data_IF_454445378571
#
_entry.id   IF_454445378571
#
_cell.length_a   1.000
_cell.length_b   1.000
_cell.length_c   1.000
_cell.angle_alpha   90.00
_cell.angle_beta   90.00
_cell.angle_gamma   90.00
#
_symmetry.space_group_name_H-M   'P 1'
#
loop_
_entity.id
_entity.type
_entity.pdbx_description
1 polymer ?
#
# COMPACT_ATOMS: atom_id res chain seq x y z
N UNK A 1 -23.64 15.31 -13.22
CA UNK A 1 -23.48 14.09 -12.34
C UNK A 1 -22.19 14.94 -11.59
N UNK A 2 -22.12 15.34 -10.60
CA UNK A 2 -20.94 15.92 -9.42
C UNK A 2 -19.97 14.73 -9.85
N UNK A 3 -18.58 15.34 -10.47
CA UNK A 3 -17.56 14.52 -10.69
C UNK A 3 -17.21 14.24 -9.05
N UNK A 4 -16.40 13.07 -8.55
CA UNK A 4 -16.30 12.44 -7.61
C UNK A 4 -14.76 12.74 -7.16
N UNK A 5 -13.99 13.44 -8.36
CA UNK A 5 -12.44 13.91 -8.19
C UNK A 5 -12.61 15.10 -7.58
N UNK A 6 -11.74 15.07 -6.86
CA UNK A 6 -11.20 16.34 -5.92
C UNK A 6 -9.65 16.47 -5.74
N UNK A 7 -8.97 17.24 -6.22
CA UNK A 7 -7.47 17.85 -5.83
C UNK A 7 -7.02 17.55 -4.47
N UNK A 8 -7.81 17.74 -3.52
CA UNK A 8 -8.12 17.48 -2.45
C UNK A 8 -7.97 16.03 -1.52
N UNK A 9 -8.29 15.28 -2.47
CA UNK A 9 -9.09 14.12 -2.00
C UNK A 9 -7.16 13.41 -1.90
N UNK A 10 -7.13 12.67 -0.97
CA UNK A 10 -5.88 11.72 -0.59
C UNK A 10 -5.78 9.84 -0.79
N UNK A 11 -4.97 9.70 -1.57
CA UNK A 11 -4.61 8.07 -2.07
C UNK A 11 -3.80 7.56 -1.10
N UNK A 12 -4.13 6.81 -0.13
CA UNK A 12 -3.46 5.86 0.83
C UNK A 12 -3.72 4.50 0.16
N UNK A 13 -2.34 3.95 0.12
CA UNK A 13 -1.55 2.97 -0.35
C UNK A 13 -0.71 1.96 0.63
N UNK A 14 -1.05 0.77 1.04
CA UNK A 14 -0.10 -0.31 1.22
C UNK A 14 0.17 -1.62 0.99
N UNK A 15 1.45 -1.74 0.85
CA UNK A 15 1.79 -3.37 0.18
C UNK A 15 1.80 -4.57 0.72
N UNK A 16 1.92 -5.46 1.25
CA UNK A 16 2.34 -6.49 1.49
C UNK A 16 3.38 -7.00 0.70
N UNK A 17 4.77 -7.65 0.86
CA UNK A 17 5.66 -8.16 0.02
C UNK A 17 6.31 -9.11 0.25
N UNK A 18 6.98 -9.74 -0.24
CA UNK A 18 7.65 -11.35 0.04
C UNK A 18 8.91 -11.29 1.00
N UNK A 19 9.40 -10.09 0.65
CA UNK A 19 10.55 -9.42 1.78
C UNK A 19 10.61 -7.75 1.28
N UNK A 20 11.56 -7.72 1.82
CA UNK A 20 12.51 -5.79 1.61
C UNK A 20 13.50 -5.51 0.31
N UNK A 21 13.42 -6.18 -0.32
CA UNK A 21 14.27 -6.02 -1.76
C UNK A 21 13.48 -6.08 -2.77
N UNK A 22 13.13 -4.97 -3.18
CA UNK A 22 12.20 -5.12 -5.07
C UNK A 22 13.17 -5.73 -5.69
N UNK A 23 14.27 -6.09 -5.68
CA UNK A 23 14.99 -6.61 -6.77
C UNK A 23 15.28 -8.35 -7.05
N UNK A 24 14.84 -8.90 -5.76
CA UNK A 24 14.69 -10.19 -5.68
C UNK A 24 12.75 -10.48 -5.02
N UNK A 25 11.89 -9.92 -4.24
CA UNK A 25 11.32 -9.74 -3.93
C UNK A 25 9.79 -9.53 -4.46
N UNK A 26 8.80 -9.56 -4.09
CA UNK A 26 7.57 -9.36 -5.15
C UNK A 26 6.23 -9.12 -4.06
N UNK A 27 5.08 -8.32 -4.83
CA UNK A 27 3.91 -7.61 -4.30
C UNK A 27 3.06 -8.88 -4.12
N UNK A 28 2.39 -8.96 -2.89
CA UNK A 28 1.42 -9.82 -2.67
C UNK A 28 0.10 -9.75 -2.17
N UNK A 29 0.09 -8.94 -1.35
CA UNK A 29 -1.07 -8.11 -1.38
C UNK A 29 -1.27 -6.40 -1.96
N UNK A 30 -2.05 -5.69 -2.15
CA UNK A 30 -2.38 -4.12 -2.46
C UNK A 30 -3.39 -3.68 -2.02
N UNK A 31 -3.53 -2.56 -1.17
CA UNK A 31 -4.82 -2.18 -0.28
C UNK A 31 -4.41 -0.80 -0.62
N UNK A 32 -5.97 0.02 -1.06
CA UNK A 32 -6.04 1.50 -1.62
C UNK A 32 -7.12 2.26 -0.72
N UNK A 33 -7.09 3.05 -0.42
CA UNK A 33 -7.89 4.07 0.47
C UNK A 33 -7.88 5.53 0.05
N UNK A 34 -9.20 5.94 -0.14
CA UNK A 34 -9.20 7.41 -0.52
C UNK A 34 -9.77 8.32 0.49
N UNK A 35 -8.98 9.23 1.50
CA UNK A 35 -9.47 10.26 2.23
C UNK A 35 -10.03 11.90 1.29
N UNK A 36 -10.84 12.45 2.02
CA UNK A 36 -10.51 14.02 2.03
C UNK A 36 -9.36 14.82 2.80
N UNK A 37 -9.40 16.17 2.34
CA UNK A 37 -8.37 16.57 3.09
C UNK A 37 -8.35 17.04 4.68
N UNK A 38 -9.46 16.18 5.44
CA UNK A 38 -9.75 15.93 6.84
C UNK A 38 -9.66 15.07 7.41
N UNK A 39 -8.96 13.71 6.22
CA UNK A 39 -8.77 12.34 6.68
C UNK A 39 -10.66 11.12 6.67
N UNK A 40 -11.49 12.21 6.54
CA UNK A 40 -12.70 11.42 6.12
C UNK A 40 -12.68 10.24 4.99
N UNK A 41 -12.83 9.30 5.47
CA UNK A 41 -12.72 8.23 4.18
C UNK A 41 -14.09 8.18 3.37
N UNK A 42 -13.74 8.45 2.08
CA UNK A 42 -15.15 8.66 1.08
C UNK A 42 -14.50 7.44 0.30
N UNK A 43 -13.95 6.10 -0.22
CA UNK A 43 -13.91 5.17 -0.53
C UNK A 43 -12.96 4.18 -0.48
N UNK A 44 -12.73 2.91 -0.05
CA UNK A 44 -11.75 1.54 0.37
C UNK A 44 -12.23 0.81 -1.03
N UNK A 45 -10.43 0.62 -1.53
CA UNK A 45 -10.93 -0.44 -3.10
C UNK A 45 -10.69 -2.02 -1.69
N UNK A 46 -11.53 -3.31 -2.45
CA UNK A 46 -11.19 -4.38 -1.67
C UNK A 46 -9.91 -4.63 -1.62
N UNK A 47 -9.06 -5.32 -0.96
CA UNK A 47 -7.52 -5.91 -1.13
C UNK A 47 -7.84 -6.70 -2.20
N UNK A 48 -6.13 -6.18 -3.09
CA UNK A 48 -5.98 -7.61 -3.92
C UNK A 48 -4.90 -8.09 -3.81
N UNK A 49 -5.45 -9.31 -3.22
CA UNK A 49 -4.34 -10.44 -3.41
C UNK A 49 -3.86 -10.77 -4.63
N UNK A 50 -2.10 -10.88 -4.95
CA UNK A 50 -1.50 -11.01 -6.02
C UNK A 50 -1.37 -12.23 -6.28
N UNK A 51 -1.10 -13.31 -6.93
CA UNK A 51 -0.98 -14.58 -6.88
C UNK A 51 0.96 -15.05 -7.33
N UNK A 52 1.24 -15.20 -6.69
CA UNK A 52 2.57 -15.87 -6.29
C UNK A 52 2.91 -17.26 -6.73
N UNK A 53 3.98 -17.44 -7.56
CA UNK A 53 4.73 -19.04 -7.46
C UNK A 53 4.70 -19.42 -6.29
N UNK A 54 4.83 -20.50 -5.61
CA UNK A 54 4.62 -21.24 -4.26
C UNK A 54 6.04 -21.16 -4.12
N UNK A 55 7.35 -21.24 -5.35
CA UNK A 55 8.84 -21.20 -5.29
C UNK A 55 8.96 -19.64 -4.28
N UNK A 56 8.44 -19.10 -4.92
CA UNK A 56 8.28 -17.62 -4.21
C UNK A 56 8.14 -17.08 -2.52
N UNK A 57 7.07 -17.94 -2.52
CA UNK A 57 6.30 -17.85 -1.09
C UNK A 57 7.51 -18.87 -0.26
N UNK A 58 7.87 -19.58 -0.83
CA UNK A 58 9.15 -20.73 -0.28
C UNK A 58 10.45 -20.19 0.43
N UNK A 59 10.65 -19.06 -0.62
CA UNK A 59 12.08 -18.23 -0.37
C UNK A 59 12.24 -17.28 0.69
N UNK A 60 10.92 -16.76 0.97
CA UNK A 60 10.70 -16.00 2.36
C UNK A 60 11.57 -16.14 3.43
N UNK A 61 12.20 -15.18 4.34
CA UNK A 61 13.05 -15.63 5.45
C UNK A 61 11.45 -16.17 6.04
N UNK A 62 12.24 -16.22 7.68
CA UNK A 62 11.50 -17.09 8.66
C UNK A 62 10.39 -16.19 8.91
N UNK A 63 10.66 -14.90 9.00
CA UNK A 63 9.58 -13.72 9.81
C UNK A 63 8.68 -13.72 8.93
N UNK A 64 8.80 -13.39 7.46
CA UNK A 64 7.97 -12.96 6.61
C UNK A 64 7.26 -14.73 5.92
N UNK A 65 8.01 -15.51 6.72
CA UNK A 65 7.29 -17.02 6.41
C UNK A 65 5.93 -16.84 7.21
N UNK A 66 6.26 -16.61 8.63
CA UNK A 66 5.67 -16.73 10.05
C UNK A 66 4.50 -15.65 9.89
N UNK A 67 4.80 -14.19 9.34
CA UNK A 67 3.40 -13.15 9.42
C UNK A 67 2.73 -13.36 8.62
N UNK A 68 3.00 -13.80 7.46
CA UNK A 68 2.24 -13.82 6.48
C UNK A 68 1.40 -15.38 6.35
N UNK A 69 1.89 -16.41 6.97
CA UNK A 69 1.34 -17.60 7.24
C UNK A 69 0.23 -17.74 8.43
N UNK A 70 0.69 -16.54 9.22
CA UNK A 70 -0.51 -16.84 10.51
C UNK A 70 -0.90 -15.38 10.04
N UNK A 71 -1.30 -14.78 9.23
CA UNK A 71 -2.32 -13.63 8.77
C UNK A 71 -3.24 -14.84 7.92
N UNK A 72 -2.79 -15.57 7.62
CA UNK A 72 -3.39 -16.59 6.47
C UNK A 72 -3.29 -15.95 4.88
N UNK A 73 -2.57 -14.67 4.69
CA UNK A 73 -2.25 -13.96 3.00
C UNK A 73 -1.79 -15.55 2.27
N UNK A 74 -0.74 -15.93 3.02
CA UNK A 74 0.31 -17.19 1.99
C UNK A 74 -0.88 -18.24 1.54
N UNK A 75 -2.07 -18.57 1.98
CA UNK A 75 -3.03 -19.46 1.87
C UNK A 75 -3.68 -18.59 0.82
N UNK A 76 -4.22 -17.17 0.65
CA UNK A 76 -4.79 -16.52 -0.33
C UNK A 76 -4.27 -16.54 -1.29
N UNK A 77 -2.84 -15.87 -1.30
CA UNK A 77 -1.71 -16.05 -2.58
C UNK A 77 -1.65 -17.03 -3.42
N UNK A 78 -1.84 -18.19 -3.04
CA UNK A 78 -2.03 -19.52 -3.52
C UNK A 78 -3.41 -19.80 -4.19
N UNK A 79 -4.33 -19.04 -3.55
CA UNK A 79 -5.55 -19.53 -4.22
C UNK A 79 -5.99 -18.04 -5.26
N UNK A 80 -5.28 -16.75 -5.37
CA UNK A 80 -5.51 -16.23 -6.12
C UNK A 80 -4.97 -16.32 -7.76
N UNK A 81 -5.75 -15.60 -8.54
CA UNK A 81 -5.44 -15.50 -10.04
C UNK A 81 -5.75 -13.73 -10.67
N UNK A 82 -5.56 -13.31 -9.26
CA UNK A 82 -4.88 -11.91 -9.73
C UNK A 82 -2.98 -11.57 -10.00
N UNK A 83 -2.80 -11.37 -11.00
CA UNK A 83 -1.66 -11.09 -11.15
C UNK A 83 -1.24 -9.51 -10.95
N UNK A 84 -0.19 -9.19 -10.74
CA UNK A 84 0.45 -7.93 -10.48
C UNK A 84 0.09 -6.51 -11.82
N UNK A 85 -0.16 -7.56 -12.95
CA UNK A 85 -0.74 -6.31 -13.75
C UNK A 85 -2.58 -6.07 -13.90
N UNK A 86 -3.14 -7.24 -13.43
CA UNK A 86 -4.87 -6.93 -13.09
C UNK A 86 -4.66 -5.62 -11.93
N UNK A 87 -3.82 -6.45 -10.78
CA UNK A 87 -4.09 -5.51 -9.69
C UNK A 87 -3.56 -3.99 -9.63
N UNK A 88 -2.64 -3.51 -10.67
CA UNK A 88 -2.03 -2.16 -11.12
C UNK A 88 -3.35 -1.55 -12.25
N UNK A 89 -4.25 -2.49 -12.89
CA UNK A 89 -5.22 -1.74 -13.78
C UNK A 89 -6.34 -1.69 -12.80
N UNK A 90 -7.17 -2.74 -11.82
CA UNK A 90 -7.73 -2.11 -11.01
C UNK A 90 -7.69 -1.20 -10.15
N UNK A 91 -6.62 -1.30 -9.42
CA UNK A 91 -6.29 -0.04 -8.74
C UNK A 91 -6.08 1.23 -9.56
N UNK A 92 -5.70 1.27 -10.85
CA UNK A 92 -5.85 2.58 -11.47
C UNK A 92 -7.38 3.13 -11.46
N UNK A 93 -7.98 2.41 -12.39
CA UNK A 93 -9.09 2.34 -12.15
C UNK A 93 -10.39 2.52 -10.96
N UNK A 94 -10.04 2.35 -9.80
CA UNK A 94 -10.57 2.63 -8.45
C UNK A 94 -10.30 4.05 -7.93
N UNK A 95 -8.96 4.54 -8.05
CA UNK A 95 -8.14 5.91 -7.54
C UNK A 95 -8.75 7.31 -8.76
N UNK A 96 -8.31 6.54 -10.13
CA UNK A 96 -9.16 7.69 -11.19
C UNK A 96 -10.54 7.98 -11.15
N UNK A 97 -11.63 7.68 -10.52
CA UNK A 97 -12.70 7.83 -9.82
C UNK A 97 -12.80 8.78 -9.02
N UNK A 98 -11.95 9.40 -8.06
CA UNK A 98 -11.30 10.05 -6.82
C UNK A 98 -10.11 11.15 -7.10
N UNK A 99 -9.58 10.73 -7.86
CA UNK A 99 -8.72 11.46 -7.96
C UNK A 99 -7.70 11.95 -9.47
N UNK A 100 -7.39 12.92 -9.90
CA UNK A 100 -6.48 12.98 -11.49
C UNK A 100 -5.34 12.66 -11.18
N UNK A 101 -4.98 12.20 -12.37
CA UNK A 101 -3.27 11.78 -12.61
C UNK A 101 -2.68 13.08 -12.18
N UNK A 102 -1.39 13.15 -11.13
CA UNK A 102 -0.63 13.72 -10.83
C UNK A 102 -0.84 14.46 -9.84
N UNK A 103 -2.06 14.45 -9.11
CA UNK A 103 -2.93 15.59 -8.29
C UNK A 103 -2.92 14.76 -6.82
N UNK A 104 -2.90 13.63 -6.42
CA UNK A 104 -2.66 13.41 -5.15
C UNK A 104 -0.99 13.04 -4.69
N UNK A 105 -0.39 13.50 -3.48
CA UNK A 105 0.35 12.37 -2.95
C UNK A 105 0.68 11.06 -3.09
N UNK A 106 1.39 10.32 -2.88
CA UNK A 106 1.03 8.46 -2.38
C UNK A 106 1.29 8.69 -0.90
N UNK A 107 0.50 8.72 0.01
CA UNK A 107 0.04 8.59 1.37
C UNK A 107 0.32 6.83 1.94
N UNK A 108 0.99 6.86 3.21
CA UNK A 108 1.40 5.90 3.76
C UNK A 108 2.07 5.65 4.73
N UNK A 109 2.28 4.76 5.45
CA UNK A 109 3.31 4.56 6.32
C UNK A 109 4.41 3.34 5.85
N UNK A 110 6.14 4.44 5.67
CA UNK A 110 7.35 4.00 5.36
C UNK A 110 7.29 4.16 3.79
N UNK A 111 5.56 5.09 3.28
CA UNK A 111 5.49 4.38 1.66
C UNK A 111 6.49 5.04 0.69
N UNK A 112 7.26 5.18 1.12
CA UNK A 112 8.51 5.51 -0.02
C UNK A 112 8.92 3.73 -0.31
N UNK A 113 9.11 2.72 0.54
CA UNK A 113 9.32 1.55 0.27
C UNK A 113 8.44 0.97 -0.87
N UNK A 114 7.06 1.05 -0.56
CA UNK A 114 5.78 0.75 -1.41
C UNK A 114 6.47 1.21 -2.70
N UNK A 115 6.81 2.74 -2.63
CA UNK A 115 6.73 3.22 -4.18
C UNK A 115 7.59 2.56 -4.81
N UNK A 116 9.08 2.04 -4.39
CA UNK A 116 10.10 1.20 -5.01
C UNK A 116 9.31 -0.21 -5.40
N UNK A 117 8.59 -0.87 -4.96
CA UNK A 117 7.61 -1.93 -5.75
C UNK A 117 7.31 -1.50 -6.72
N UNK A 118 6.08 -0.34 -6.20
CA UNK A 118 5.15 0.11 -7.19
C UNK A 118 6.13 0.45 -8.70
N UNK A 119 7.32 1.14 -8.57
CA UNK A 119 7.73 1.79 -9.88
C UNK A 119 8.70 0.51 -10.36
N UNK A 120 8.80 -0.53 -9.84
CA UNK A 120 9.58 -2.08 -10.38
C UNK A 120 8.41 -2.90 -11.17
N UNK A 121 7.27 -2.97 -10.25
CA UNK A 121 6.08 -3.61 -10.65
C UNK A 121 4.97 -3.38 -11.36
N UNK A 122 4.50 -1.89 -10.69
CA UNK A 122 3.23 -1.74 -11.23
C UNK A 122 3.77 -0.05 -11.64
N UNK A 123 4.65 0.48 -12.91
CA UNK A 123 5.10 0.92 -13.42
C UNK A 123 3.70 2.30 -13.35
N UNK A 124 2.93 1.86 -14.09
CA UNK A 124 1.81 3.14 -14.38
C UNK A 124 0.99 3.60 -13.18
N UNK A 125 0.80 2.79 -12.28
CA UNK A 125 0.17 3.40 -10.90
C UNK A 125 0.89 4.17 -10.18
N UNK A 126 2.75 3.87 -10.11
CA UNK A 126 3.61 4.77 -9.84
C UNK A 126 3.54 5.83 -10.33
N UNK A 127 3.69 6.12 -11.38
CA UNK A 127 3.74 7.01 -12.56
C UNK A 127 2.34 7.90 -12.28
N UNK A 128 0.95 7.56 -12.19
CA UNK A 128 0.10 8.21 -11.75
C UNK A 128 0.04 9.04 -9.96
N UNK A 129 0.82 8.62 -9.42
CA UNK A 129 0.85 9.59 -8.25
C UNK A 129 2.02 11.12 -8.21
N UNK A 130 1.34 11.66 -7.81
CA UNK A 130 2.48 12.72 -7.66
C UNK A 130 3.76 12.48 -7.41
N UNK A 131 5.13 13.09 -7.17
CA UNK A 131 6.30 12.76 -6.86
C UNK A 131 6.84 12.77 -5.54
N UNK A 132 5.93 13.83 -4.73
CA UNK A 132 5.53 14.06 -2.95
C UNK A 132 5.19 12.64 -2.88
N UNK A 133 5.23 12.66 -1.14
CA UNK A 133 4.95 12.00 0.06
C UNK A 133 4.06 12.34 0.82
N UNK A 134 3.10 11.78 1.32
CA UNK A 134 2.60 12.14 2.69
C UNK A 134 3.43 10.72 3.39
N UNK A 135 4.08 10.70 4.27
CA UNK A 135 4.83 9.50 4.92
C UNK A 135 4.62 9.46 6.34
N UNK A 136 3.45 8.98 7.10
CA UNK A 136 3.00 8.99 8.44
C UNK A 136 4.62 8.60 9.42
N UNK A 137 5.27 7.48 9.06
CA UNK A 137 6.48 7.46 9.62
C UNK A 137 7.18 8.79 9.59
N UNK A 138 7.57 9.31 9.19
CA UNK A 138 7.87 10.71 9.00
C UNK A 138 7.87 11.40 10.20
N UNK A 139 6.50 11.49 10.11
CA UNK A 139 6.18 12.18 11.73
C UNK A 139 5.80 11.75 12.53
N UNK A 140 6.10 10.53 12.90
CA UNK A 140 6.63 9.78 13.60
C UNK A 140 8.01 10.09 14.43
N UNK A 141 9.12 9.86 13.38
CA UNK A 141 10.76 10.37 13.66
C UNK A 141 10.74 11.72 14.14
N UNK A 142 9.97 12.93 13.48
CA UNK A 142 10.10 14.21 14.23
C UNK A 142 9.18 13.97 15.39
N UNK A 143 8.21 13.89 15.84
CA UNK A 143 7.39 13.58 17.25
C UNK A 143 8.31 13.34 18.01
N UNK A 144 9.08 12.30 18.04
CA UNK A 144 9.97 11.55 18.77
C UNK A 144 10.98 12.16 19.12
N UNK A 145 11.64 12.89 18.26
CA UNK A 145 12.81 13.47 18.16
C UNK A 145 12.83 15.08 18.87
N UNK A 146 11.84 15.67 18.50
CA UNK A 146 11.39 17.07 18.98
C UNK A 146 10.49 17.15 19.07
N UNK A 147 9.31 16.97 19.59
CA UNK A 147 7.74 17.14 20.25
C UNK A 147 7.85 16.76 21.70
N UNK A 148 8.19 17.11 22.67
CA UNK A 148 8.29 16.75 23.90
C UNK A 148 6.66 15.77 24.75
N UNK A 149 5.76 16.29 23.77
CA UNK A 149 4.28 15.69 24.18
C UNK A 149 3.90 14.68 23.69
N UNK A 150 4.52 14.47 22.42
CA UNK A 150 3.55 13.53 21.45
C UNK A 150 3.55 12.11 22.15
N UNK A 151 1.87 12.04 21.98
CA UNK A 151 1.41 10.76 22.21
C UNK A 151 1.48 9.56 20.70
N UNK A 152 2.38 8.95 21.14
CA UNK A 152 2.71 7.89 19.88
C UNK A 152 1.60 6.69 20.34
N UNK A 153 1.17 6.75 18.88
CA UNK A 153 0.14 5.47 18.86
C UNK A 153 1.08 4.28 18.42
N UNK A 154 0.90 3.48 19.55
CA UNK A 154 0.98 2.22 19.21
C UNK A 154 0.55 1.28 18.32
N UNK A 155 1.14 0.91 16.95
CA UNK A 155 0.41 -0.06 15.85
C UNK A 155 -0.25 -1.44 16.49
N UNK A 156 -1.30 -1.25 16.40
CA UNK A 156 -1.76 -3.23 16.44
C UNK A 156 -1.34 -3.72 15.09
N UNK A 157 -0.21 -4.80 15.01
CA UNK A 157 0.37 -4.83 14.01
C UNK A 157 -1.09 -5.90 13.23
N UNK A 158 -1.72 -6.10 12.08
CA UNK A 158 -2.09 -7.01 11.75
C UNK A 158 -1.37 -7.65 10.75
N UNK A 159 -0.55 -7.04 10.19
CA UNK A 159 0.61 -7.50 8.70
C UNK A 159 -0.57 -7.72 7.74
N UNK A 160 -1.33 -7.17 7.56
CA UNK A 160 -2.50 -6.99 6.43
C UNK A 160 -2.40 -5.73 6.21
N UNK A 161 -2.44 -4.99 4.57
CA UNK A 161 -2.28 -3.56 4.24
C UNK A 161 -3.33 -2.94 4.12
N UNK A 162 -4.97 -3.18 4.26
CA UNK A 162 -5.51 -2.01 4.81
C UNK A 162 -5.52 -2.35 6.38
N UNK A 163 -4.98 -2.91 7.22
CA UNK A 163 -4.89 -2.94 8.39
C UNK A 163 -3.29 -2.16 9.07
N UNK A 164 -2.78 -2.06 8.49
CA UNK A 164 -1.91 -0.69 8.86
C UNK A 164 -1.66 0.40 8.37
#
# INVERSE_FOLDING_TARGET
>A
MKTLQSRDNLVWIDLEMTGLDPDKEKIIEIATLITDSSLNIIAECPNLIISQPKEILNSMDEWNQNQHGSSGLIDEVLKSNVTEQIAEIETLDFISKYVGENMSPMCGNTVSHDRRFLSKYMSRLEAYFNYRHIDVSSFKEVAVRWMNEAQIYEKKGSHRALGD
#
